data_IF_519014995776
#
_entry.id   IF_519014995776
#
_cell.length_a   1.000
_cell.length_b   1.000
_cell.length_c   1.000
_cell.angle_alpha   90.00
_cell.angle_beta   90.00
_cell.angle_gamma   90.00
#
_symmetry.space_group_name_H-M   'P 1'
#
loop_
_entity.id
_entity.type
_entity.pdbx_description
1 polymer ?
#
# COMPACT_ATOMS: atom_id res chain seq x y z
N UNK A 1 -25.17 28.48 -26.43
CA UNK A 1 -24.20 27.10 -27.00
C UNK A 1 -23.10 26.70 -25.70
N UNK A 2 -22.89 26.11 -25.47
CA UNK A 2 -22.71 25.12 -24.39
C UNK A 2 -21.47 24.99 -23.66
N UNK A 3 -20.67 25.18 -23.18
CA UNK A 3 -19.44 25.28 -22.67
C UNK A 3 -18.55 23.68 -22.78
N UNK A 4 -19.73 22.98 -22.85
CA UNK A 4 -19.09 21.55 -22.49
C UNK A 4 -19.01 20.92 -24.32
N UNK A 5 -19.47 22.07 -24.89
CA UNK A 5 -19.17 21.94 -26.97
C UNK A 5 -17.92 22.32 -27.30
N UNK A 6 -17.51 23.40 -26.32
CA UNK A 6 -16.26 24.10 -26.48
C UNK A 6 -14.76 23.44 -26.08
N UNK A 7 -15.49 23.17 -24.96
CA UNK A 7 -14.28 21.97 -24.64
C UNK A 7 -13.92 20.97 -25.05
N UNK A 8 -14.67 19.81 -25.98
CA UNK A 8 -15.34 18.89 -26.41
C UNK A 8 -14.27 19.27 -27.94
N UNK A 9 -14.46 20.71 -28.74
CA UNK A 9 -14.08 20.79 -29.85
C UNK A 9 -12.91 21.18 -29.72
N UNK A 10 -12.10 21.56 -28.33
CA UNK A 10 -10.22 22.22 -28.43
C UNK A 10 -9.61 21.10 -27.36
N UNK A 11 -10.40 20.06 -27.77
CA UNK A 11 -9.13 19.02 -27.32
C UNK A 11 -8.51 19.05 -26.08
N UNK A 12 -9.46 19.67 -25.07
CA UNK A 12 -8.94 19.70 -23.40
C UNK A 12 -9.35 18.34 -22.98
N UNK A 13 -9.77 17.99 -23.23
CA UNK A 13 -10.10 16.47 -22.59
C UNK A 13 -9.29 15.22 -22.90
N UNK A 14 -8.70 15.56 -24.24
CA UNK A 14 -7.64 14.87 -24.59
C UNK A 14 -5.83 14.92 -23.22
N UNK A 15 -5.66 16.51 -23.46
CA UNK A 15 -4.98 16.68 -22.64
C UNK A 15 -5.27 16.56 -20.80
N UNK A 16 -6.17 16.91 -20.32
CA UNK A 16 -6.93 16.77 -19.06
C UNK A 16 -6.63 14.97 -18.73
N UNK A 17 -7.11 14.07 -19.76
CA UNK A 17 -6.91 12.56 -19.82
C UNK A 17 -5.12 12.42 -19.54
N UNK A 18 -4.57 12.83 -20.81
CA UNK A 18 -2.95 12.17 -20.83
C UNK A 18 -2.08 13.26 -19.68
N UNK A 19 -2.59 14.15 -18.90
CA UNK A 19 -2.20 14.76 -17.67
C UNK A 19 -2.98 13.95 -16.48
N UNK A 20 -3.94 13.22 -16.36
CA UNK A 20 -4.10 12.23 -15.48
C UNK A 20 -3.18 10.84 -15.61
N UNK A 21 -3.23 10.18 -16.96
CA UNK A 21 -2.36 9.56 -17.16
C UNK A 21 -1.16 9.60 -17.12
N UNK A 22 -0.17 10.65 -16.99
CA UNK A 22 1.27 10.85 -17.02
C UNK A 22 0.94 11.52 -14.85
N UNK A 23 0.42 12.29 -14.77
CA UNK A 23 0.04 12.51 -13.28
C UNK A 23 0.06 11.23 -12.43
N UNK A 24 -0.67 10.28 -12.49
CA UNK A 24 -1.19 9.01 -12.17
C UNK A 24 0.73 8.48 -12.19
N UNK A 25 0.81 8.04 -13.51
CA UNK A 25 2.85 7.22 -13.72
C UNK A 25 3.83 8.46 -12.60
N UNK A 26 3.72 9.33 -12.26
CA UNK A 26 4.69 10.31 -11.89
C UNK A 26 4.39 10.29 -10.41
N UNK A 27 3.04 9.66 -9.37
CA UNK A 27 2.65 9.74 -8.52
C UNK A 27 2.92 8.20 -7.79
N UNK A 28 2.86 6.89 -8.84
CA UNK A 28 3.77 5.45 -9.06
C UNK A 28 4.93 5.50 -8.76
N UNK A 29 5.83 6.26 -9.72
CA UNK A 29 7.25 6.13 -9.47
C UNK A 29 7.95 7.36 -8.15
N UNK A 30 7.01 7.96 -7.90
CA UNK A 30 7.45 8.61 -6.72
C UNK A 30 7.18 7.87 -5.72
N UNK A 31 6.15 6.81 -6.06
CA UNK A 31 6.03 5.85 -4.19
C UNK A 31 6.91 4.92 -4.24
N UNK A 32 7.23 4.54 -5.61
CA UNK A 32 8.39 3.68 -5.36
C UNK A 32 9.74 4.30 -5.15
N UNK A 33 10.15 5.33 -5.41
CA UNK A 33 11.04 6.25 -5.06
C UNK A 33 11.41 6.71 -3.99
N UNK A 34 10.32 6.85 -3.01
CA UNK A 34 10.12 7.50 -1.74
C UNK A 34 10.22 6.40 -0.64
N UNK A 35 9.80 5.12 -0.85
CA UNK A 35 10.60 4.12 -0.29
C UNK A 35 11.81 3.74 -0.01
N UNK A 36 12.34 3.56 -1.48
CA UNK A 36 13.56 3.25 -1.88
C UNK A 36 14.89 3.97 -1.02
N UNK A 37 14.12 5.46 -1.59
CA UNK A 37 15.64 6.75 -1.17
C UNK A 37 14.97 7.28 0.44
N UNK A 38 14.22 7.14 0.97
CA UNK A 38 14.15 7.36 2.27
C UNK A 38 13.30 8.64 2.18
N UNK A 39 12.42 9.09 1.49
CA UNK A 39 11.89 10.50 1.00
C UNK A 39 10.97 10.79 2.68
N UNK A 40 11.21 11.85 2.91
CA UNK A 40 10.17 12.01 4.11
C UNK A 40 8.48 12.09 3.85
N UNK A 41 7.55 12.02 4.93
CA UNK A 41 6.32 11.72 4.61
C UNK A 41 5.67 13.03 3.81
N UNK A 42 6.29 14.28 4.23
CA UNK A 42 5.84 15.37 2.90
C UNK A 42 6.03 15.09 2.08
N UNK A 43 7.01 14.69 1.51
CA UNK A 43 7.30 14.04 -0.41
C UNK A 43 5.91 13.86 -0.94
N UNK A 44 5.04 13.10 -0.55
CA UNK A 44 4.24 12.65 -1.30
C UNK A 44 2.56 13.28 -0.87
N UNK A 45 2.36 14.19 -0.41
CA UNK A 45 1.34 15.33 0.04
C UNK A 45 1.74 15.91 -0.98
N UNK A 46 3.29 16.56 -1.10
CA UNK A 46 3.58 17.72 -1.93
C UNK A 46 3.35 17.66 -3.07
N UNK A 47 3.73 16.30 -3.55
CA UNK A 47 3.40 15.84 -4.53
C UNK A 47 2.37 16.04 -5.28
N UNK A 48 1.76 15.42 -4.56
CA UNK A 48 -0.18 15.37 -5.06
C UNK A 48 -0.58 16.70 -4.90
N UNK A 49 -0.48 17.75 -4.21
CA UNK A 49 -1.24 19.28 -3.94
C UNK A 49 -0.28 19.56 -5.71
N UNK A 50 1.10 19.30 -5.68
CA UNK A 50 1.65 20.12 -6.74
C UNK A 50 0.70 19.72 -8.43
N UNK A 51 1.16 18.38 -8.24
CA UNK A 51 0.27 18.00 -9.52
C UNK A 51 -1.34 18.39 -9.41
N UNK A 52 -2.26 18.49 -8.59
CA UNK A 52 -3.52 18.99 -7.99
C UNK A 52 -3.88 20.49 -8.69
N UNK A 53 -2.50 21.50 -7.97
CA UNK A 53 -2.36 22.64 -8.45
C UNK A 53 -2.30 22.85 -9.76
N UNK A 54 -1.40 22.12 -10.55
CA UNK A 54 -0.77 22.00 -12.15
C UNK A 54 -2.14 21.38 -12.70
N UNK A 55 -2.89 20.66 -12.74
CA UNK A 55 -3.90 20.38 -13.42
C UNK A 55 -4.94 21.91 -13.58
N UNK A 56 -5.46 22.44 -13.03
CA UNK A 56 -6.10 23.43 -13.30
C UNK A 56 -5.45 24.26 -14.20
N UNK A 57 -4.08 24.72 -14.07
CA UNK A 57 -3.19 25.53 -15.11
C UNK A 57 -3.36 24.81 -16.49
N UNK A 58 -3.07 23.64 -16.54
CA UNK A 58 -2.75 22.79 -17.57
C UNK A 58 -3.94 23.03 -18.13
N UNK A 59 -5.05 22.66 -17.50
CA UNK A 59 -6.54 22.94 -18.41
C UNK A 59 -6.77 24.57 -19.20
N UNK A 60 -5.99 25.40 -18.07
CA UNK A 60 -6.19 26.93 -18.78
C UNK A 60 -5.07 27.18 -19.71
N UNK A 61 -3.68 26.64 -19.75
CA UNK A 61 -3.27 26.57 -20.54
C UNK A 61 -3.38 25.72 -22.26
N UNK A 62 -4.28 24.35 -21.82
CA UNK A 62 -4.62 23.65 -23.04
C UNK A 62 -5.27 23.99 -23.69
N UNK A 63 -6.60 25.02 -22.96
CA UNK A 63 -7.67 26.40 -23.46
C UNK A 63 -7.13 27.15 -24.11
N UNK A 64 -5.99 28.24 -23.60
CA UNK A 64 -5.75 29.56 -24.23
C UNK A 64 -4.49 29.03 -25.31
N UNK A 65 -4.02 28.33 -25.02
CA UNK A 65 -2.64 28.08 -26.27
C UNK A 65 -2.99 27.36 -27.46
N UNK A 66 -4.87 26.99 -27.63
CA UNK A 66 -5.14 26.68 -28.89
C UNK A 66 -4.02 25.31 -29.81
N UNK A 67 -3.69 24.55 -29.01
CA UNK A 67 -2.35 23.74 -29.50
C UNK A 67 -2.48 23.57 -31.18
N UNK A 68 -2.41 24.17 -32.08
CA UNK A 68 -3.04 24.00 -33.46
C UNK A 68 -2.75 22.78 -34.38
N UNK A 69 -3.65 21.79 -34.35
CA UNK A 69 -3.33 21.11 -35.70
C UNK A 69 -3.35 21.66 -37.09
N UNK A 70 -3.43 22.70 -37.38
CA UNK A 70 -3.39 23.75 -38.14
C UNK A 70 -2.42 24.60 -38.41
N UNK A 71 -1.29 24.53 -37.35
CA UNK A 71 -0.26 25.56 -37.37
C UNK A 71 0.15 25.98 -38.90
N UNK A 72 -0.48 27.43 -39.01
CA UNK A 72 0.24 28.43 -40.27
C UNK A 72 -0.41 27.45 -41.61
N UNK A 73 -1.67 27.35 -42.01
CA UNK A 73 -2.20 27.62 -43.59
C UNK A 73 -1.56 29.16 -44.02
N UNK A 74 -0.28 28.82 -44.57
CA UNK A 74 0.16 30.22 -45.82
C UNK A 74 -0.75 29.96 -47.23
N UNK A 75 -1.52 31.05 -46.91
CA UNK A 75 -1.97 30.80 -48.31
C UNK A 75 -1.22 31.12 -49.26
N UNK A 76 -1.75 30.26 -50.48
CA UNK A 76 -1.08 29.82 -51.44
C UNK A 76 -1.77 28.93 -52.54
N UNK A 77 -2.86 29.65 -53.14
CA UNK A 77 -3.78 28.99 -54.24
C UNK A 77 -3.31 28.10 -55.12
N UNK A 78 -3.55 27.04 -55.00
CA UNK A 78 -4.02 25.96 -56.22
C UNK A 78 -4.84 25.04 -56.22
N UNK A 79 -5.78 24.58 -57.34
CA UNK A 79 -7.33 23.84 -57.63
C UNK A 79 -6.98 23.04 -57.45
N UNK A 80 -7.63 22.22 -56.98
CA UNK A 80 -8.56 20.73 -57.08
C UNK A 80 -7.61 19.65 -57.84
N UNK A 81 -7.16 18.86 -57.24
CA UNK A 81 -7.45 16.83 -58.12
C UNK A 81 -6.77 15.88 -56.90
N UNK A 82 -8.08 15.67 -56.47
CA UNK A 82 -8.10 14.05 -56.05
C UNK A 82 -6.85 13.70 -55.59
N UNK A 83 -6.98 13.50 -54.17
CA UNK A 83 -5.82 12.58 -53.33
C UNK A 83 -6.60 12.29 -52.23
N UNK A 84 -7.18 10.65 -51.84
CA UNK A 84 -7.70 10.55 -50.55
C UNK A 84 -6.51 10.83 -49.51
N UNK A 85 -6.69 11.44 -48.17
CA UNK A 85 -5.73 10.82 -47.39
C UNK A 85 -6.20 10.53 -46.13
N UNK A 86 -5.68 9.45 -45.79
CA UNK A 86 -6.22 8.38 -44.64
C UNK A 86 -6.00 9.37 -43.21
N UNK A 87 -7.04 9.30 -42.55
CA UNK A 87 -7.47 9.99 -41.23
C UNK A 87 -6.36 8.91 -40.00
N UNK A 88 -5.25 10.44 -40.28
CA UNK A 88 -4.22 10.12 -39.45
C UNK A 88 -4.35 10.32 -37.61
N UNK A 89 -5.58 10.91 -37.20
CA UNK A 89 -5.63 11.17 -36.31
C UNK A 89 -6.20 10.18 -35.51
N UNK A 90 -6.58 8.69 -35.91
CA UNK A 90 -6.96 7.24 -35.08
C UNK A 90 -6.10 6.23 -34.69
N UNK A 91 -4.60 6.72 -35.34
CA UNK A 91 -3.62 5.74 -35.18
C UNK A 91 -2.80 5.91 -33.88
N UNK A 92 -2.41 7.26 -33.31
CA UNK A 92 -1.94 7.58 -32.22
C UNK A 92 -3.25 7.38 -30.88
N UNK A 93 -4.54 7.37 -31.30
CA UNK A 93 -5.31 6.89 -30.22
C UNK A 93 -5.25 5.74 -29.67
N UNK A 94 -5.00 5.27 -30.63
CA UNK A 94 -4.61 3.43 -30.88
C UNK A 94 -3.72 3.20 -30.20
N UNK A 95 -2.37 3.69 -30.34
CA UNK A 95 -1.41 3.73 -29.32
C UNK A 95 -1.27 3.79 -28.33
N UNK A 96 -2.33 4.95 -27.90
CA UNK A 96 -2.69 5.63 -26.68
C UNK A 96 -3.10 4.05 -25.80
N UNK A 97 -4.28 4.03 -26.19
CA UNK A 97 -4.81 2.51 -25.86
C UNK A 97 -4.22 1.15 -25.57
N UNK A 98 -3.34 1.07 -26.74
CA UNK A 98 -2.42 -0.07 -26.87
C UNK A 98 -1.58 -0.17 -25.63
N UNK A 99 -0.58 1.27 -25.45
CA UNK A 99 0.67 1.22 -24.42
C UNK A 99 -0.23 0.95 -22.89
N UNK A 100 -1.43 1.74 -22.60
CA UNK A 100 -2.09 1.92 -21.19
C UNK A 100 -2.14 0.14 -21.40
N UNK A 101 -3.30 -1.03 -22.30
CA UNK A 101 -3.42 -1.69 -22.24
C UNK A 101 -2.43 -3.07 -21.91
N UNK A 102 -0.98 -2.67 -22.93
CA UNK A 102 0.13 -3.22 -22.33
C UNK A 102 0.47 -2.69 -20.72
N UNK A 103 0.71 -1.90 -20.04
CA UNK A 103 0.80 -1.00 -18.95
C UNK A 103 -0.28 -1.81 -17.91
N UNK A 104 -1.50 -1.93 -18.06
CA UNK A 104 -2.33 -3.21 -17.27
C UNK A 104 -2.06 -4.21 -17.33
N UNK A 105 -1.69 -4.65 -18.37
CA UNK A 105 -1.27 -6.22 -18.81
C UNK A 105 0.15 -6.95 -18.07
N UNK A 106 0.50 -5.32 -18.20
CA UNK A 106 2.33 -6.10 -17.05
C UNK A 106 1.74 -5.35 -15.71
N UNK A 107 1.14 -5.03 -15.23
CA UNK A 107 0.69 -5.12 -14.05
C UNK A 107 -0.36 -6.00 -13.32
N UNK A 108 -1.07 -6.60 -14.05
CA UNK A 108 -2.00 -7.66 -13.76
C UNK A 108 -0.67 -8.66 -14.25
N UNK A 109 0.02 -9.03 -15.16
CA UNK A 109 1.26 -9.75 -15.45
C UNK A 109 1.77 -9.87 -13.55
N UNK A 110 2.72 -8.86 -13.38
CA UNK A 110 3.61 -8.84 -12.24
C UNK A 110 2.34 -9.09 -11.52
N UNK A 111 1.35 -9.12 -11.15
CA UNK A 111 0.21 -9.02 -9.78
C UNK A 111 -0.21 -10.57 -9.88
N UNK A 112 -0.30 -11.58 -11.20
CA UNK A 112 -0.81 -12.60 -11.33
C UNK A 112 0.61 -13.73 -11.32
N UNK A 113 2.01 -13.05 -11.66
CA UNK A 113 2.78 -14.12 -11.76
C UNK A 113 3.65 -14.03 -10.44
N UNK A 114 3.33 -12.95 -9.51
CA UNK A 114 3.99 -12.61 -8.06
C UNK A 114 2.91 -13.05 -6.86
N UNK A 115 1.67 -13.21 -7.56
CA UNK A 115 0.48 -13.78 -6.45
C UNK A 115 1.09 -15.03 -6.21
N UNK A 116 1.89 -16.20 -6.90
CA UNK A 116 2.07 -17.36 -6.75
C UNK A 116 3.06 -18.04 -5.80
N UNK A 117 3.22 -16.90 -5.00
CA UNK A 117 4.30 -17.41 -3.87
C UNK A 117 3.50 -16.80 -2.39
N UNK A 118 2.01 -17.19 -2.63
CA UNK A 118 1.29 -17.88 -1.52
C UNK A 118 0.67 -19.04 -1.53
N UNK A 119 1.85 -19.60 -1.07
CA UNK A 119 2.04 -21.18 -1.46
C UNK A 119 0.49 -21.63 -0.34
N UNK A 120 0.06 -22.29 -1.14
CA UNK A 120 -1.41 -22.77 -0.66
C UNK A 120 -0.99 -24.36 0.15
N UNK A 121 0.60 -24.94 -0.42
CA UNK A 121 0.41 -25.96 0.12
C UNK A 121 1.62 -26.67 1.22
N UNK A 122 2.07 -25.19 1.93
CA UNK A 122 2.92 -24.90 3.05
C UNK A 122 2.41 -25.64 4.40
N UNK A 123 1.03 -25.89 4.27
CA UNK A 123 0.29 -26.25 5.62
C UNK A 123 0.07 -27.90 5.28
N UNK A 124 -0.02 -28.64 4.44
CA UNK A 124 0.47 -30.27 4.30
C UNK A 124 1.48 -30.67 3.85
N UNK A 125 2.50 -29.93 3.68
CA UNK A 125 3.93 -30.56 3.68
C UNK A 125 4.61 -30.69 4.86
N UNK A 126 3.95 -29.88 5.88
CA UNK A 126 4.94 -29.62 7.08
C UNK A 126 3.75 -31.08 8.19
N UNK A 127 2.68 -32.04 7.41
CA UNK A 127 2.29 -32.53 8.43
C UNK A 127 2.62 -33.81 7.90
N UNK A 128 3.48 -34.27 6.82
CA UNK A 128 4.01 -35.33 6.36
C UNK A 128 5.33 -35.82 6.77
N UNK A 129 6.65 -35.00 7.57
CA UNK A 129 7.33 -34.88 7.45
C UNK A 129 8.27 -35.27 9.23
N UNK A 130 7.67 -35.87 9.61
CA UNK A 130 8.79 -36.45 10.84
C UNK A 130 8.24 -37.82 11.45
N UNK A 131 8.36 -38.95 10.52
CA UNK A 131 8.33 -39.89 10.77
C UNK A 131 9.96 -40.67 10.47
N UNK A 132 10.73 -40.41 11.20
CA UNK A 132 12.40 -40.79 11.02
C UNK A 132 12.51 -41.28 12.62
N UNK A 133 12.46 -42.17 13.44
CA UNK A 133 13.00 -42.74 14.53
C UNK A 133 14.47 -42.30 15.01
N UNK A 134 14.58 -41.50 15.71
CA UNK A 134 15.25 -41.10 16.79
C UNK A 134 14.82 -41.58 17.84
N UNK A 135 15.97 -42.37 18.35
CA UNK A 135 15.99 -43.38 20.04
C UNK A 135 14.80 -42.60 21.20
N UNK A 136 14.96 -43.19 21.74
CA UNK A 136 14.01 -42.15 22.78
C UNK A 136 14.54 -41.67 23.95
N UNK A 137 14.67 -40.60 23.95
CA UNK A 137 15.44 -40.02 25.03
C UNK A 137 13.86 -39.62 25.78
N UNK A 138 13.73 -39.23 27.06
CA UNK A 138 12.13 -38.85 27.82
C UNK A 138 11.97 -37.98 27.11
N UNK A 139 10.68 -37.90 27.47
CA UNK A 139 9.99 -36.98 27.05
C UNK A 139 10.47 -35.59 27.74
N UNK A 140 11.27 -34.60 28.01
CA UNK A 140 11.13 -33.63 28.77
C UNK A 140 9.96 -32.84 28.83
N UNK A 141 9.38 -33.20 29.64
CA UNK A 141 8.18 -32.34 29.95
C UNK A 141 8.61 -30.76 30.24
N UNK A 142 8.11 -29.78 29.52
CA UNK A 142 8.26 -28.63 29.73
C UNK A 142 7.89 -28.06 31.25
N UNK A 143 8.36 -28.33 31.56
CA UNK A 143 7.99 -27.97 33.34
C UNK A 143 8.90 -26.81 32.92
N UNK A 144 8.95 -26.09 32.51
CA UNK A 144 9.17 -24.19 32.20
C UNK A 144 8.46 -23.80 33.79
N UNK A 145 8.86 -23.80 34.84
CA UNK A 145 8.68 -23.31 36.29
C UNK A 145 8.81 -21.95 35.19
N UNK A 146 7.76 -20.63 36.05
CA UNK A 146 8.12 -19.38 35.28
C UNK A 146 9.05 -18.61 35.35
N UNK A 147 9.78 -18.15 34.69
CA UNK A 147 10.92 -17.76 34.50
C UNK A 147 11.12 -15.97 34.77
N UNK A 148 11.71 -16.26 36.47
CA UNK A 148 11.65 -14.86 37.18
C UNK A 148 11.46 -13.53 36.75
N UNK A 149 10.76 -12.99 36.46
CA UNK A 149 10.85 -11.33 35.87
C UNK A 149 10.86 -11.06 34.10
N UNK A 150 10.06 -12.58 33.61
CA UNK A 150 9.74 -12.77 32.04
C UNK A 150 8.41 -12.28 32.09
N UNK A 151 7.74 -11.07 31.61
CA UNK A 151 6.91 -10.54 31.21
C UNK A 151 6.97 -10.67 29.74
N UNK A 152 4.94 -11.39 29.30
CA UNK A 152 4.73 -11.34 28.08
C UNK A 152 3.80 -9.97 28.24
N UNK A 153 3.48 -9.54 27.11
CA UNK A 153 2.68 -8.47 26.84
C UNK A 153 1.88 -8.62 25.39
N UNK A 154 0.42 -8.90 25.77
CA UNK A 154 -0.28 -9.31 24.76
C UNK A 154 -0.48 -7.96 23.56
N UNK A 155 -1.13 -8.28 22.80
CA UNK A 155 -1.33 -7.58 21.49
C UNK A 155 -2.80 -6.16 22.18
N UNK A 156 -2.91 -5.05 22.42
CA UNK A 156 -3.39 -4.22 23.12
C UNK A 156 -4.75 -4.27 21.79
N UNK A 157 -5.96 -4.35 22.51
CA UNK A 157 -6.96 -4.29 21.37
C UNK A 157 -7.76 -2.96 21.46
N UNK A 158 -8.23 -2.69 19.92
CA UNK A 158 -8.88 -1.52 19.75
C UNK A 158 -10.09 -1.48 20.24
N UNK A 159 -10.41 -0.51 21.24
CA UNK A 159 -12.63 -0.67 21.78
C UNK A 159 -12.73 0.71 21.06
N UNK A 160 -11.84 1.28 20.43
CA UNK A 160 -12.38 2.84 19.96
C UNK A 160 -13.40 2.32 18.98
N UNK A 161 -14.32 3.75 18.37
CA UNK A 161 -15.68 3.64 17.54
C UNK A 161 -14.50 3.40 16.13
N UNK A 162 -13.47 4.09 16.08
CA UNK A 162 -13.20 4.58 14.49
C UNK A 162 -12.10 3.21 14.72
N UNK A 163 -11.89 2.63 13.16
CA UNK A 163 -10.98 1.66 12.48
C UNK A 163 -9.53 1.90 12.41
N UNK A 164 -9.42 3.53 12.27
CA UNK A 164 -8.21 3.77 12.33
C UNK A 164 -7.32 4.10 13.38
N UNK A 165 -8.06 3.94 14.86
CA UNK A 165 -7.45 3.82 15.98
C UNK A 165 -6.51 2.75 15.86
N UNK A 166 -6.53 1.57 15.56
CA UNK A 166 -6.08 0.41 15.26
C UNK A 166 -4.38 0.65 15.42
N UNK A 167 -3.70 1.25 15.00
CA UNK A 167 -2.45 1.68 14.63
C UNK A 167 -1.80 2.25 16.07
N UNK A 168 -3.24 3.11 16.61
CA UNK A 168 -2.79 3.49 17.80
C UNK A 168 -2.61 2.63 18.82
N UNK A 169 -3.40 1.67 18.56
CA UNK A 169 -3.65 0.72 19.76
C UNK A 169 -2.33 -0.55 19.72
N UNK A 170 -1.61 -0.53 19.03
CA UNK A 170 -0.44 -1.71 18.23
C UNK A 170 0.86 -0.54 18.61
N UNK A 171 0.79 1.02 18.48
CA UNK A 171 1.88 2.05 18.92
C UNK A 171 1.75 1.70 20.32
N UNK A 172 0.65 1.82 21.09
CA UNK A 172 0.54 1.88 22.73
C UNK A 172 1.10 0.88 23.08
N UNK A 173 1.24 -0.58 22.70
CA UNK A 173 1.64 -1.96 22.69
C UNK A 173 3.57 -1.77 22.56
N UNK A 174 3.57 -1.19 21.47
CA UNK A 174 4.94 -1.05 20.91
C UNK A 174 5.85 -0.39 22.23
N UNK A 175 5.42 0.87 22.43
CA UNK A 175 5.66 1.68 22.94
C UNK A 175 5.95 1.00 24.60
N UNK A 176 4.64 0.60 25.39
CA UNK A 176 4.94 -0.51 26.42
C UNK A 176 6.10 -1.27 26.48
N UNK A 177 6.47 -2.22 25.52
CA UNK A 177 7.40 -3.13 25.32
C UNK A 177 8.94 -3.11 25.48
N UNK A 178 8.74 -1.39 24.51
CA UNK A 178 9.84 -0.64 24.94
C UNK A 178 10.31 0.10 25.88
N UNK A 179 9.30 0.70 26.86
CA UNK A 179 9.29 1.23 28.58
C UNK A 179 10.09 -0.21 29.35
N UNK A 180 8.99 -0.83 29.32
CA UNK A 180 8.80 -2.32 30.07
C UNK A 180 10.75 -2.60 29.52
N UNK A 181 11.27 -3.01 28.78
CA UNK A 181 12.82 -3.41 28.60
C UNK A 181 13.71 -2.64 28.49
N UNK A 182 13.46 -1.86 29.15
CA UNK A 182 14.27 -0.60 30.23
C UNK A 182 14.79 -1.03 31.42
N UNK A 183 13.74 -1.36 32.00
CA UNK A 183 14.14 -1.85 33.57
C UNK A 183 14.48 -3.18 33.78
N UNK A 184 15.67 -3.66 33.94
CA UNK A 184 16.74 -4.21 34.28
C UNK A 184 16.50 -5.24 34.77
N UNK A 185 14.76 -5.76 35.89
CA UNK A 185 14.05 -6.08 36.55
C UNK A 185 13.47 -7.11 35.77
N UNK A 186 12.80 -6.86 34.35
CA UNK A 186 11.98 -7.27 33.70
C UNK A 186 12.78 -8.18 31.94
N UNK A 187 12.69 -9.02 31.90
CA UNK A 187 12.69 -9.91 30.44
C UNK A 187 11.66 -9.51 29.73
N UNK A 188 11.58 -8.99 28.49
CA UNK A 188 10.11 -8.79 28.16
C UNK A 188 10.26 -9.93 26.29
N UNK A 189 9.14 -10.84 26.45
CA UNK A 189 8.83 -11.17 25.01
C UNK A 189 9.01 -10.43 23.71
N UNK A 190 9.43 -10.83 22.73
CA UNK A 190 9.28 -9.69 22.08
C UNK A 190 8.16 -9.77 21.37
N UNK A 191 7.91 -8.94 20.66
CA UNK A 191 6.81 -8.20 19.82
C UNK A 191 5.93 -9.79 19.23
N UNK A 192 6.79 -9.68 17.96
CA UNK A 192 6.56 -10.53 16.71
C UNK A 192 6.22 -11.89 16.96
N UNK A 193 6.48 -12.47 18.68
CA UNK A 193 6.21 -13.79 19.37
C UNK A 193 4.59 -13.61 20.14
N UNK A 194 4.32 -12.09 20.57
CA UNK A 194 3.34 -11.75 21.16
C UNK A 194 2.21 -11.94 19.67
N UNK A 195 2.33 -11.50 18.68
CA UNK A 195 2.00 -11.24 17.54
C UNK A 195 0.67 -12.32 17.38
N UNK A 196 1.17 -13.30 17.76
CA UNK A 196 0.69 -15.21 17.33
C UNK A 196 -0.40 -15.23 18.75
N UNK A 197 -0.56 -13.99 19.18
CA UNK A 197 -1.85 -14.33 20.54
C UNK A 197 -2.70 -13.40 20.17
N UNK A 198 -2.10 -12.47 19.03
CA UNK A 198 -3.67 -11.27 18.93
C UNK A 198 -5.55 -11.59 19.36
N UNK A 199 -5.55 -12.84 18.28
CA UNK A 199 -6.51 -13.32 18.07
C UNK A 199 -6.43 -14.84 18.72
N UNK A 200 -6.10 -15.01 19.72
CA UNK A 200 -5.67 -16.43 20.52
C UNK A 200 -7.27 -16.47 21.13
N UNK A 201 -7.99 -17.84 21.37
CA UNK A 201 -8.74 -18.27 22.12
C UNK A 201 -8.58 -18.69 23.59
N UNK A 202 -6.80 -19.01 23.53
CA UNK A 202 -6.45 -19.57 25.26
C UNK A 202 -6.49 -18.38 26.51
N UNK A 203 -6.61 -19.20 27.20
CA UNK A 203 -6.56 -18.26 28.70
C UNK A 203 -5.34 -17.66 28.63
N UNK A 204 -5.35 -16.70 29.78
CA UNK A 204 -4.39 -16.13 30.06
C UNK A 204 -3.16 -17.07 31.10
N UNK A 205 -3.81 -17.76 31.70
CA UNK A 205 -3.01 -19.39 32.23
C UNK A 205 -2.30 -20.65 31.13
N UNK A 206 -2.48 -20.48 30.18
CA UNK A 206 -2.01 -21.51 29.27
C UNK A 206 -1.35 -20.61 28.31
N UNK A 207 -1.42 -19.21 27.95
CA UNK A 207 -0.90 -18.13 27.72
C UNK A 207 0.61 -18.37 28.28
N UNK A 208 0.75 -17.66 29.37
CA UNK A 208 1.78 -17.79 30.71
C UNK A 208 2.47 -19.22 30.90
N UNK A 209 1.84 -20.15 30.29
CA UNK A 209 2.78 -21.27 30.81
C UNK A 209 3.30 -21.45 29.39
N UNK A 210 2.97 -21.62 28.27
CA UNK A 210 3.41 -21.55 26.80
C UNK A 210 4.45 -21.02 26.72
N UNK A 211 4.09 -19.93 27.64
CA UNK A 211 5.86 -18.37 27.11
C UNK A 211 6.52 -18.66 28.15
N UNK A 212 6.29 -19.79 29.01
CA UNK A 212 7.05 -19.84 30.71
C UNK A 212 7.08 -18.78 31.21
N UNK A 213 5.99 -17.53 30.47
CA UNK A 213 6.03 -15.86 31.69
C UNK A 213 5.53 -16.03 32.63
N UNK A 214 6.30 -15.38 33.67
CA UNK A 214 5.83 -14.86 34.95
C UNK A 214 4.59 -14.22 35.40
N UNK A 215 4.47 -13.31 34.13
CA UNK A 215 3.78 -11.67 33.98
C UNK A 215 2.75 -12.59 32.80
N UNK A 216 1.50 -12.08 32.75
CA UNK A 216 1.02 -11.56 31.41
C UNK A 216 0.29 -10.34 31.37
N UNK A 217 0.45 -9.46 30.73
CA UNK A 217 -0.52 -8.14 30.55
C UNK A 217 -1.29 -8.04 29.74
N UNK A 218 -2.68 -8.23 29.59
CA UNK A 218 -3.29 -7.92 28.99
C UNK A 218 -3.84 -6.52 29.04
N UNK A 219 -4.52 -5.43 27.89
CA UNK A 219 -5.25 -4.38 27.85
C UNK A 219 -6.39 -4.44 26.56
N UNK A 220 -6.78 -3.12 26.94
CA UNK A 220 -7.37 -2.59 25.23
C UNK A 220 -7.23 -1.28 25.72
N UNK A 221 -6.93 -0.17 24.70
CA UNK A 221 -7.11 1.71 23.88
C UNK A 221 -8.31 1.87 23.66
N UNK A 222 -8.90 2.81 24.27
CA UNK A 222 -10.13 3.39 24.02
C UNK A 222 -9.53 5.14 23.87
N UNK A 223 -10.09 5.32 22.48
CA UNK A 223 -9.84 6.97 22.16
C UNK A 223 -11.17 7.55 22.46
N UNK A 224 -11.62 8.34 23.07
CA UNK A 224 -12.94 9.07 23.10
C UNK A 224 -12.53 10.80 23.20
N UNK A 225 -13.06 11.28 21.74
CA UNK A 225 -12.20 12.82 21.61
C UNK A 225 -10.67 13.02 21.94
N UNK A 226 -10.18 13.81 22.83
CA UNK A 226 -9.00 14.59 23.01
C UNK A 226 -8.32 13.34 24.02
N UNK A 227 -9.22 12.33 24.82
CA UNK A 227 -8.98 10.81 25.64
C UNK A 227 -8.46 9.96 25.43
N UNK A 228 -7.44 9.10 25.69
CA UNK A 228 -6.91 7.75 25.89
C UNK A 228 -7.22 7.43 27.30
#
# INVERSE_FOLDING_TARGET
MSLFSELKRRNVFRVGAAYAVIGWLILQIGDVAADNLGFPDWFMPMLFVLLGLGFPVALVLAWAFELTPDGMKRTGAVQETEAVAPPTGKRMDRLIVIGLLAVIAVLVAERVWFAGDADPDTDLAMRSGETATARPEPPATPSAAPESGLIAVLPFRNRSVRAEDAFFAEGVHDDLLTQLSKVAAFKVISRTSMMRYADSTLSIPQIAAELGAAVVLEGAVQRAGDQV
#
